data_IF_784436335232
#
_entry.id   IF_784436335232
#
_cell.length_a   1.000
_cell.length_b   1.000
_cell.length_c   1.000
_cell.angle_alpha   90.00
_cell.angle_beta   90.00
_cell.angle_gamma   90.00
#
_symmetry.space_group_name_H-M   'P 1'
#
loop_
_entity.id
_entity.type
_entity.pdbx_description
1 polymer ?
#
# COMPACT_ATOMS: atom_id res chain seq x y z
N UNK A 1 -2.95 -8.34 6.58
CA UNK A 1 -3.94 -9.65 5.73
C UNK A 1 -3.49 -11.08 7.02
N UNK A 2 -2.60 -10.63 7.42
CA UNK A 2 -2.56 -12.42 8.33
C UNK A 2 -3.34 -12.36 9.64
N UNK A 3 -2.76 -10.84 10.05
CA UNK A 3 -3.85 -10.77 11.49
C UNK A 3 -5.32 -10.79 11.49
N UNK A 4 -6.23 -10.50 9.81
CA UNK A 4 -7.09 -10.72 9.67
C UNK A 4 -7.33 -12.10 9.40
N UNK A 5 -6.67 -12.64 8.83
CA UNK A 5 -6.95 -14.20 8.82
C UNK A 5 -6.73 -14.53 10.45
N UNK A 6 -6.08 -14.50 11.06
CA UNK A 6 -5.79 -14.98 13.02
C UNK A 6 -7.15 -14.77 12.79
N UNK A 7 -8.29 -13.39 12.78
CA UNK A 7 -9.36 -13.33 13.54
C UNK A 7 -10.79 -14.20 12.84
N UNK A 8 -10.47 -14.40 11.20
CA UNK A 8 -10.98 -15.75 10.27
C UNK A 8 -10.71 -17.09 11.70
N UNK A 9 -9.61 -17.42 11.86
CA UNK A 9 -9.58 -18.67 12.61
C UNK A 9 -9.76 -18.37 13.95
N UNK A 10 -10.09 -17.24 15.06
CA UNK A 10 -10.66 -17.32 16.14
C UNK A 10 -12.09 -17.17 16.28
N UNK A 11 -12.84 -17.44 15.03
CA UNK A 11 -14.48 -17.14 14.55
C UNK A 11 -14.93 -15.88 14.45
N UNK A 12 -14.30 -14.74 14.85
CA UNK A 12 -14.47 -13.22 15.16
C UNK A 12 -14.79 -12.59 13.56
N UNK A 13 -14.41 -13.18 12.15
CA UNK A 13 -14.43 -12.56 10.94
C UNK A 13 -14.59 -14.12 9.90
N UNK A 14 -15.94 -13.66 9.07
CA UNK A 14 -15.79 -14.73 8.07
C UNK A 14 -14.42 -14.08 6.48
N UNK A 15 -13.96 -15.57 6.36
CA UNK A 15 -13.37 -15.34 4.94
C UNK A 15 -13.81 -15.18 3.91
N UNK A 16 -15.15 -15.05 3.99
CA UNK A 16 -15.45 -13.89 2.65
C UNK A 16 -15.80 -12.36 2.51
N UNK A 17 -15.03 -12.19 3.58
CA UNK A 17 -15.29 -10.71 4.26
C UNK A 17 -13.80 -10.31 4.00
N UNK A 18 -12.64 -11.32 3.48
CA UNK A 18 -11.65 -10.95 3.73
C UNK A 18 -11.03 -11.06 1.85
N UNK A 19 -11.32 -12.20 1.73
CA UNK A 19 -10.50 -12.59 -0.23
C UNK A 19 -11.96 -13.40 -0.83
N UNK A 20 -11.80 -13.15 -2.05
CA UNK A 20 -12.86 -13.27 -2.88
C UNK A 20 -12.56 -14.99 -3.66
N UNK A 21 -10.65 -14.65 -4.04
CA UNK A 21 -10.66 -16.17 -4.85
C UNK A 21 -9.64 -16.43 -4.56
N UNK A 22 -9.02 -17.44 -4.82
CA UNK A 22 -7.40 -17.44 -5.14
C UNK A 22 -7.11 -17.25 -6.43
N UNK A 23 -5.65 -16.81 -7.01
CA UNK A 23 -5.49 -16.50 -8.57
C UNK A 23 -4.36 -17.37 -8.75
N UNK A 24 -4.47 -18.75 -9.13
CA UNK A 24 -3.40 -19.68 -9.77
C UNK A 24 -2.40 -19.18 -10.65
N UNK A 25 -1.20 -19.03 -10.05
CA UNK A 25 -0.18 -18.71 -10.95
C UNK A 25 0.48 -19.46 -12.48
N UNK A 26 -0.48 -20.82 -12.47
CA UNK A 26 -0.33 -21.85 -13.83
C UNK A 26 -1.65 -21.43 -14.56
N UNK A 27 -2.48 -20.81 -14.09
CA UNK A 27 -3.83 -20.63 -15.08
C UNK A 27 -3.67 -19.44 -15.96
N UNK A 28 -3.85 -19.81 -17.34
CA UNK A 28 -3.66 -18.29 -18.00
C UNK A 28 -4.26 -17.47 -17.73
N UNK A 29 -3.49 -16.12 -17.87
CA UNK A 29 -4.04 -14.70 -17.26
C UNK A 29 -4.78 -14.45 -18.36
N UNK A 30 -6.33 -14.79 -17.99
CA UNK A 30 -7.07 -13.92 -18.49
C UNK A 30 -7.31 -12.98 -16.95
N UNK A 31 -6.38 -12.20 -17.70
CA UNK A 31 -6.60 -10.14 -16.84
C UNK A 31 -7.66 -9.61 -17.47
N UNK A 32 -8.45 -10.24 -16.55
CA UNK A 32 -9.77 -9.28 -16.45
C UNK A 32 -9.29 -8.09 -15.37
N UNK A 33 -8.67 -7.25 -15.94
CA UNK A 33 -8.36 -5.96 -15.59
C UNK A 33 -9.45 -5.42 -15.01
N UNK A 34 -9.47 -5.26 -13.93
CA UNK A 34 -10.71 -4.75 -12.59
C UNK A 34 -9.92 -3.47 -12.70
N UNK A 35 -10.44 -2.66 -13.94
CA UNK A 35 -9.88 -1.61 -13.93
C UNK A 35 -10.60 -0.47 -12.87
N UNK A 36 -9.67 -0.76 -11.88
CA UNK A 36 -9.65 0.08 -10.47
C UNK A 36 -9.40 1.46 -10.71
N UNK A 37 -10.22 2.57 -11.26
CA UNK A 37 -10.15 3.93 -11.41
C UNK A 37 -9.51 4.39 -10.12
N UNK A 38 -7.91 4.30 -9.92
CA UNK A 38 -7.24 5.11 -9.15
C UNK A 38 -7.17 6.38 -9.76
N UNK A 39 -8.01 6.88 -8.91
CA UNK A 39 -8.83 8.50 -9.05
C UNK A 39 -7.34 9.01 -10.08
N UNK A 40 -7.38 9.54 -11.12
CA UNK A 40 -6.31 10.31 -11.90
C UNK A 40 -6.62 12.02 -11.12
N UNK A 41 -6.37 12.23 -9.94
CA UNK A 41 -5.80 13.23 -9.05
C UNK A 41 -4.71 13.43 -8.17
N UNK A 42 -3.27 14.03 -8.68
CA UNK A 42 -3.08 14.67 -8.15
C UNK A 42 -1.44 14.86 -9.12
N UNK A 43 -1.54 15.57 -9.96
CA UNK A 43 0.03 16.31 -10.47
C UNK A 43 -0.32 17.32 -11.87
N UNK A 44 -1.09 18.19 -11.27
CA UNK A 44 -1.17 19.21 -12.42
C UNK A 44 -1.03 20.68 -11.52
N UNK A 45 0.34 20.96 -11.00
CA UNK A 45 0.02 22.77 -10.68
C UNK A 45 -0.12 23.62 -12.27
N UNK A 46 -0.82 23.87 -12.43
CA UNK A 46 -1.38 25.47 -12.88
C UNK A 46 -2.63 26.25 -12.94
N UNK A 47 -2.65 27.39 -12.99
CA UNK A 47 -3.35 28.38 -12.60
C UNK A 47 -4.64 28.28 -13.25
N UNK A 48 -5.54 29.25 -12.65
CA UNK A 48 -6.73 30.08 -12.86
C UNK A 48 -7.75 29.41 -13.85
N UNK A 49 -9.06 30.23 -12.68
CA UNK A 49 -10.38 30.60 -13.44
C UNK A 49 -11.31 30.10 -14.19
N UNK A 50 -12.59 29.88 -13.80
CA UNK A 50 -14.05 30.18 -14.39
C UNK A 50 -14.50 28.63 -15.05
N UNK A 51 -15.60 28.39 -15.26
CA UNK A 51 -16.96 28.44 -14.54
C UNK A 51 -17.63 26.92 -14.48
N UNK A 52 -19.16 27.12 -14.32
CA UNK A 52 -20.12 26.35 -14.64
C UNK A 52 -20.30 24.44 -14.23
N UNK A 53 -21.11 24.63 -13.24
CA UNK A 53 -22.03 23.78 -13.17
C UNK A 53 -22.61 22.73 -14.29
N UNK A 54 -22.32 21.20 -13.67
CA UNK A 54 -23.24 19.99 -14.36
C UNK A 54 -23.79 19.18 -13.73
N UNK A 55 -24.27 19.12 -12.52
CA UNK A 55 -24.88 17.69 -12.07
C UNK A 55 -25.42 17.10 -12.86
N UNK A 56 -24.87 15.75 -12.85
CA UNK A 56 -25.40 14.22 -13.34
C UNK A 56 -25.49 12.92 -12.31
N UNK A 57 -26.53 13.20 -11.43
CA UNK A 57 -26.33 11.93 -11.25
C UNK A 57 -27.03 10.52 -12.11
N UNK A 58 -25.86 10.04 -11.95
CA UNK A 58 -26.19 8.34 -12.44
C UNK A 58 -26.07 7.39 -11.62
N UNK A 59 -27.05 7.13 -10.45
CA UNK A 59 -27.01 5.66 -9.90
C UNK A 59 -26.98 4.90 -11.36
N UNK A 60 -25.80 3.91 -11.24
CA UNK A 60 -25.81 2.42 -11.78
C UNK A 60 -25.65 1.74 -10.56
N UNK A 61 -26.40 0.87 -9.90
CA UNK A 61 -26.73 -0.40 -9.58
C UNK A 61 -26.51 -1.09 -10.21
N UNK A 62 -25.58 -1.82 -10.65
CA UNK A 62 -25.29 -2.85 -11.57
C UNK A 62 -24.82 -3.70 -10.30
N UNK A 63 -26.35 -4.32 -9.95
CA UNK A 63 -26.40 -5.56 -9.39
C UNK A 63 -25.56 -6.53 -10.09
N UNK A 64 -24.44 -7.20 -10.47
CA UNK A 64 -23.94 -8.20 -11.08
C UNK A 64 -24.08 -8.78 -9.65
N UNK A 65 -25.39 -10.03 -9.36
CA UNK A 65 -25.34 -11.16 -9.03
C UNK A 65 -24.35 -11.82 -9.58
N UNK A 66 -23.21 -12.15 -9.87
CA UNK A 66 -22.58 -13.50 -10.62
C UNK A 66 -22.95 -13.71 -8.50
N UNK A 67 -23.69 -14.84 -8.83
CA UNK A 67 -23.67 -16.24 -7.75
C UNK A 67 -22.52 -16.79 -8.68
N UNK A 68 -21.19 -16.81 -8.67
CA UNK A 68 -19.68 -17.36 -8.12
C UNK A 68 -20.21 -18.18 -7.43
N UNK A 69 -20.63 -19.25 -6.53
CA UNK A 69 -20.36 -20.36 -6.02
C UNK A 69 -19.09 -20.85 -5.32
N UNK A 70 -18.20 -19.36 -5.39
CA UNK A 70 -16.78 -19.81 -4.85
C UNK A 70 -17.16 -19.98 -3.46
N UNK A 71 -17.35 -20.61 -2.55
CA UNK A 71 -17.38 -21.06 -1.30
C UNK A 71 -15.65 -21.74 -0.95
N UNK A 72 -14.76 -20.50 -1.30
CA UNK A 72 -13.31 -20.41 -0.82
C UNK A 72 -13.07 -21.88 0.26
N UNK A 73 -12.58 -22.92 -0.53
CA UNK A 73 -12.20 -23.84 0.32
C UNK A 73 -11.37 -23.48 1.44
N UNK A 74 -11.61 -23.47 3.14
CA UNK A 74 -11.23 -23.24 4.16
C UNK A 74 -9.77 -24.41 4.36
N UNK A 75 -9.40 -25.21 3.63
CA UNK A 75 -8.43 -26.24 3.77
C UNK A 75 -7.37 -25.36 2.58
N UNK A 76 -7.77 -25.52 1.48
CA UNK A 76 -7.23 -24.38 0.50
C UNK A 76 -6.38 -23.21 1.04
N UNK A 77 -7.73 -22.34 1.57
CA UNK A 77 -7.54 -21.04 2.24
C UNK A 77 -6.20 -21.24 3.05
N UNK A 78 -6.28 -22.29 4.36
CA UNK A 78 -5.70 -22.52 5.55
C UNK A 78 -3.87 -22.80 4.80
N UNK A 79 -3.82 -23.47 4.13
CA UNK A 79 -2.64 -23.90 3.13
C UNK A 79 -1.82 -22.56 2.65
N UNK A 80 -2.44 -21.95 1.91
CA UNK A 80 -2.25 -20.41 0.93
C UNK A 80 -1.84 -19.48 2.27
N UNK A 81 -2.56 -19.10 3.36
CA UNK A 81 -2.39 -18.40 4.14
C UNK A 81 -0.64 -18.71 5.31
N UNK A 82 -1.22 -20.34 5.32
CA UNK A 82 0.45 -20.45 6.02
C UNK A 82 1.36 -20.41 5.28
N UNK A 83 1.33 -20.76 3.93
CA UNK A 83 2.83 -20.06 2.77
C UNK A 83 2.65 -18.98 3.51
N UNK A 84 2.13 -18.16 2.87
CA UNK A 84 2.01 -16.51 3.22
C UNK A 84 2.89 -16.40 4.11
N UNK A 85 2.37 -16.80 5.60
CA UNK A 85 2.99 -16.60 6.96
C UNK A 85 4.97 -17.69 6.77
N UNK A 86 4.79 -18.20 6.22
CA UNK A 86 6.20 -18.90 6.40
C UNK A 86 6.99 -17.72 5.63
N UNK A 87 6.44 -17.06 4.39
CA UNK A 87 7.59 -16.57 3.45
C UNK A 87 7.68 -15.11 4.53
N UNK A 88 6.74 -14.71 4.52
CA UNK A 88 6.41 -13.65 5.98
C UNK A 88 7.28 -13.52 7.07
N UNK A 89 7.55 -14.69 7.67
CA UNK A 89 9.09 -15.03 8.46
C UNK A 89 10.34 -15.12 8.17
N UNK A 90 10.43 -15.90 7.14
CA UNK A 90 11.82 -15.88 6.36
C UNK A 90 12.12 -14.23 6.03
N UNK A 91 11.45 -13.83 5.46
CA UNK A 91 11.64 -11.97 4.70
C UNK A 91 11.79 -11.41 6.17
N UNK A 92 11.43 -11.72 7.01
CA UNK A 92 11.05 -11.03 8.22
C UNK A 92 12.68 -11.47 8.74
N UNK A 93 13.18 -12.25 9.43
CA UNK A 93 14.62 -12.51 9.59
C UNK A 93 15.72 -12.37 8.66
N UNK A 94 15.50 -12.16 7.12
CA UNK A 94 16.67 -11.69 6.44
C UNK A 94 16.50 -10.26 6.29
N UNK A 95 15.72 -9.88 6.89
CA UNK A 95 15.67 -8.40 6.82
C UNK A 95 16.50 -7.55 8.01
N UNK A 96 16.22 -8.54 9.43
CA UNK A 96 16.77 -8.54 10.83
C UNK A 96 18.05 -8.77 10.44
N UNK A 97 18.72 -9.94 9.79
CA UNK A 97 19.99 -10.28 9.31
C UNK A 97 20.93 -9.26 9.01
N UNK A 98 20.22 -8.99 7.91
CA UNK A 98 21.19 -8.21 6.69
C UNK A 98 20.46 -6.91 5.63
N UNK A 99 19.54 -6.29 6.73
CA UNK A 99 19.35 -4.99 5.99
C UNK A 99 18.25 -5.14 4.98
N UNK A 100 17.35 -4.82 5.08
CA UNK A 100 16.05 -4.02 4.03
C UNK A 100 16.46 -4.83 2.38
N UNK A 101 17.94 -3.52 2.43
CA UNK A 101 18.38 -3.12 0.78
C UNK A 101 19.40 -4.63 0.69
N UNK A 102 19.96 -5.58 1.18
CA UNK A 102 20.82 -6.84 0.78
C UNK A 102 20.10 -7.72 -0.62
N UNK A 103 21.03 -7.83 -1.67
CA UNK A 103 19.77 -8.27 -2.69
C UNK A 103 19.36 -9.72 -2.20
N UNK A 104 19.74 -10.44 -1.31
CA UNK A 104 19.30 -11.65 -0.68
C UNK A 104 17.72 -11.55 -0.19
N UNK A 105 17.57 -10.54 0.49
CA UNK A 105 16.67 -10.01 1.52
C UNK A 105 15.60 -9.47 0.13
N UNK A 106 15.88 -8.45 -0.61
CA UNK A 106 15.00 -8.09 -2.04
C UNK A 106 14.51 -8.86 -2.77
N UNK A 107 15.43 -10.40 -2.89
CA UNK A 107 14.56 -11.62 -3.31
C UNK A 107 13.50 -12.35 -2.92
N UNK A 108 13.68 -12.28 -1.39
CA UNK A 108 12.88 -13.11 -0.32
C UNK A 108 11.56 -11.94 -0.53
N UNK A 109 11.54 -10.38 -0.44
CA UNK A 109 10.31 -9.93 -0.44
C UNK A 109 9.95 -9.88 -1.65
N UNK A 110 10.59 -10.47 -3.01
CA UNK A 110 9.87 -10.31 -4.04
C UNK A 110 8.64 -11.57 -4.24
N UNK A 111 9.48 -12.74 -3.39
CA UNK A 111 8.69 -13.84 -3.60
C UNK A 111 7.71 -13.61 -2.57
N UNK A 112 7.46 -12.73 -1.45
CA UNK A 112 6.79 -12.73 -0.66
C UNK A 112 5.42 -11.86 -1.29
N UNK A 113 5.84 -10.89 -2.45
CA UNK A 113 4.97 -10.04 -3.05
C UNK A 113 4.06 -11.07 -4.02
N UNK A 114 4.71 -11.65 -4.44
CA UNK A 114 4.61 -13.35 -5.51
C UNK A 114 3.10 -13.43 -4.46
N UNK A 115 3.77 -14.49 -3.54
CA UNK A 115 2.30 -14.82 -3.06
C UNK A 115 1.43 -14.51 -2.39
N UNK A 116 1.36 -12.45 -1.96
CA UNK A 116 0.57 -12.03 -2.09
C UNK A 116 -0.62 -11.75 -3.24
N UNK A 117 0.29 -11.51 -4.09
CA UNK A 117 -0.53 -11.56 -4.95
C UNK A 117 -1.50 -12.19 -6.00
N UNK A 118 -1.57 -13.42 -5.25
CA UNK A 118 -1.96 -14.71 -5.30
C UNK A 118 -3.39 -14.73 -4.92
N UNK A 119 -3.98 -13.60 -3.71
CA UNK A 119 -5.18 -13.66 -2.80
C UNK A 119 -6.04 -12.42 -3.57
N UNK A 120 -7.22 -13.15 -3.92
CA UNK A 120 -7.64 -11.87 -4.17
C UNK A 120 -8.71 -11.29 -3.54
N UNK A 121 -8.28 -10.06 -2.85
CA UNK A 121 -8.81 -9.49 -2.01
C UNK A 121 -10.20 -8.85 -2.23
N UNK A 122 -11.02 -8.73 -1.04
CA UNK A 122 -12.40 -8.19 -1.48
C UNK A 122 -12.21 -6.61 -1.54
N UNK A 123 -12.96 -6.13 -2.36
CA UNK A 123 -12.90 -4.26 -2.42
C UNK A 123 -12.37 -3.59 -1.50
N UNK A 124 -13.02 -4.05 -0.38
CA UNK A 124 -13.63 -3.00 0.83
C UNK A 124 -11.94 -3.27 1.52
N UNK A 125 -11.14 -4.27 1.68
CA UNK A 125 -10.35 -4.35 2.09
C UNK A 125 -9.48 -3.96 1.35
N UNK A 126 -9.15 -3.99 0.20
CA UNK A 126 -8.19 -3.47 -0.52
C UNK A 126 -8.34 -1.75 -0.67
N UNK A 127 -9.20 -1.17 -0.51
CA UNK A 127 -9.43 0.02 -0.33
C UNK A 127 -9.00 0.33 1.06
N UNK A 128 -8.75 -0.43 1.99
CA UNK A 128 -8.83 -0.05 3.56
C UNK A 128 -7.00 0.36 3.45
N UNK A 129 -6.86 -0.53 2.67
CA UNK A 129 -5.11 -0.97 2.69
C UNK A 129 -4.31 -0.23 1.66
N UNK A 130 -5.15 0.34 0.56
CA UNK A 130 -4.48 1.64 -0.03
C UNK A 130 -4.83 3.07 0.80
N UNK A 131 -6.11 3.54 1.19
CA UNK A 131 -6.38 4.27 2.04
C UNK A 131 -5.13 4.66 3.32
N UNK A 132 -4.70 3.20 4.27
CA UNK A 132 -3.75 3.10 5.26
C UNK A 132 -2.59 3.64 4.22
N UNK A 133 -2.28 2.97 3.27
CA UNK A 133 -0.73 3.56 2.38
C UNK A 133 -1.04 5.02 2.19
N UNK A 134 -2.44 5.84 1.68
CA UNK A 134 -2.38 7.23 1.49
C UNK A 134 -2.24 8.15 2.80
N UNK A 135 -2.84 7.42 3.71
CA UNK A 135 -2.73 8.11 5.25
C UNK A 135 -1.31 8.35 5.87
N UNK A 136 -0.51 7.17 5.12
CA UNK A 136 0.83 7.03 5.97
C UNK A 136 1.82 8.10 5.18
N UNK A 137 1.40 8.39 3.87
CA UNK A 137 2.03 8.95 2.62
C UNK A 137 1.97 10.52 3.37
N UNK A 138 0.13 10.77 3.89
CA UNK A 138 0.24 12.63 4.07
C UNK A 138 0.41 12.66 5.92
N UNK A 139 1.37 11.71 6.35
CA UNK A 139 1.92 11.82 7.54
C UNK A 139 3.32 12.21 7.61
N UNK A 140 3.75 11.15 6.80
CA UNK A 140 4.87 11.91 5.88
C UNK A 140 5.49 12.97 5.63
N UNK A 141 4.69 13.40 3.96
CA UNK A 141 4.65 14.63 4.01
C UNK A 141 4.17 15.94 5.08
N UNK A 142 3.73 15.79 6.10
CA UNK A 142 2.85 16.47 7.06
C UNK A 142 4.55 16.69 7.82
N UNK A 143 5.24 16.04 8.32
CA UNK A 143 6.38 16.06 8.87
C UNK A 143 7.67 16.80 7.76
N UNK A 144 7.93 16.46 7.18
CA UNK A 144 8.55 16.85 5.96
C UNK A 144 8.26 18.48 6.18
N UNK A 145 7.08 19.03 5.57
CA UNK A 145 6.01 20.56 5.39
C UNK A 145 6.72 21.24 6.91
N UNK A 146 6.26 20.72 8.07
CA UNK A 146 6.84 21.06 9.32
C UNK A 146 8.47 21.54 9.14
N UNK A 147 9.27 20.24 8.99
CA UNK A 147 10.39 20.15 9.02
C UNK A 147 11.06 21.50 8.31
N UNK A 148 10.70 21.95 6.87
CA UNK A 148 10.95 22.68 6.30
C UNK A 148 10.35 24.03 6.70
N UNK A 149 8.78 24.49 6.79
CA UNK A 149 8.47 25.62 7.40
C UNK A 149 9.79 26.09 8.36
N UNK A 150 9.76 25.30 9.63
CA UNK A 150 10.97 25.62 10.60
C UNK A 150 12.69 25.96 9.83
N UNK A 151 13.36 25.26 8.86
CA UNK A 151 14.30 25.67 8.58
C UNK A 151 14.21 26.70 7.82
N UNK A 152 13.43 26.92 6.50
CA UNK A 152 13.34 27.87 5.45
C UNK A 152 12.82 29.03 6.26
N UNK A 153 11.69 28.81 6.45
CA UNK A 153 10.82 29.77 7.22
C UNK A 153 11.33 30.97 8.59
N UNK A 154 11.35 30.14 9.73
CA UNK A 154 11.72 30.46 10.84
C UNK A 154 13.37 31.05 11.17
N UNK A 155 13.92 30.04 10.39
CA UNK A 155 15.67 30.32 10.70
C UNK A 155 16.18 31.18 8.82
N UNK A 156 15.63 30.91 8.23
CA UNK A 156 15.77 31.67 7.04
C UNK A 156 17.06 30.88 6.72
N UNK A 157 16.86 29.66 6.23
CA UNK A 157 17.79 28.39 5.62
C UNK A 157 17.46 28.84 4.23
N UNK A 158 17.96 29.04 3.43
CA UNK A 158 17.62 29.21 2.00
C UNK A 158 17.24 27.80 1.73
N UNK A 159 16.45 27.58 0.83
CA UNK A 159 15.53 26.14 0.53
C UNK A 159 16.06 25.30 -0.19
N UNK A 160 17.50 25.57 -1.20
CA UNK A 160 18.19 24.94 -1.65
C UNK A 160 19.22 24.01 -0.82
N UNK A 161 19.81 24.72 -0.40
CA UNK A 161 20.95 24.06 0.84
C UNK A 161 19.85 23.25 1.55
N UNK A 162 18.83 23.34 2.06
CA UNK A 162 18.17 22.57 2.71
C UNK A 162 17.62 21.32 2.06
N UNK A 163 17.41 21.18 0.99
CA UNK A 163 16.80 19.89 -0.11
C UNK A 163 17.88 19.32 -0.02
N UNK A 164 18.99 19.85 -0.47
CA UNK A 164 20.45 19.34 -0.75
C UNK A 164 21.09 18.52 0.59
N UNK A 165 20.76 19.04 1.59
CA UNK A 165 21.40 17.98 2.83
C UNK A 165 20.42 17.10 3.86
N UNK A 166 19.32 17.64 2.92
CA UNK A 166 17.77 16.89 3.93
C UNK A 166 17.40 15.49 2.95
N UNK A 167 17.59 15.37 1.19
CA UNK A 167 17.26 14.45 0.55
C UNK A 167 18.43 13.11 0.91
N UNK A 168 17.68 12.21 1.28
CA UNK A 168 18.78 11.15 1.65
C UNK A 168 19.36 10.68 2.98
N UNK A 169 18.86 11.76 3.73
CA UNK A 169 19.61 11.50 5.34
C UNK A 169 18.12 12.00 6.23
N UNK A 170 16.88 11.96 5.69
CA UNK A 170 15.99 12.77 6.05
C UNK A 170 14.90 11.61 7.53
N UNK A 171 16.35 10.44 7.76
CA UNK A 171 15.64 9.87 8.94
C UNK A 171 17.10 10.17 9.65
N UNK A 172 18.01 10.74 9.70
CA UNK A 172 19.29 10.51 10.91
C UNK A 172 19.57 12.01 10.69
N UNK A 173 20.24 12.27 11.86
CA UNK A 173 20.93 13.29 12.50
C UNK A 173 21.91 13.68 11.75
N UNK A 174 22.77 13.52 10.76
CA UNK A 174 23.49 13.89 9.97
C UNK A 174 23.61 15.35 9.33
N UNK A 175 22.38 15.28 8.64
CA UNK A 175 21.78 16.68 8.01
C UNK A 175 21.74 17.86 8.91
N UNK A 176 21.08 17.48 9.88
CA UNK A 176 21.05 18.64 10.79
C UNK A 176 22.38 19.07 11.84
N UNK A 177 23.50 18.26 11.92
CA UNK A 177 24.67 18.55 12.59
C UNK A 177 25.31 19.24 11.64
N UNK A 178 25.27 18.95 10.12
CA UNK A 178 25.85 19.64 9.14
C UNK A 178 25.57 20.84 8.61
N UNK A 179 24.05 21.15 9.12
CA UNK A 179 23.30 22.35 8.98
C UNK A 179 23.81 23.55 9.67
N UNK A 180 24.26 23.03 11.02
CA UNK A 180 24.62 23.57 12.36
C UNK A 180 26.16 23.55 12.21
N UNK A 181 27.17 22.99 11.58
CA UNK A 181 28.30 23.34 11.18
C UNK A 181 28.54 24.72 10.43
#
# INVERSE_FOLDING_TARGET
LLEQYDRVEAGEARLSDLITAFIDPNAEEVAESDDVNLGKDDDEIDNSADDEDEDEDEDSDTDSDSDDDNSIDPELARQKFTELREQYEKTRQSIKAKGRNHKDTELEILQLSEIFKQFRLVPKQFDYLVNNMREMMDRVRAQERHIMRLCVDQVKMPKKNFITLFTGNETNNTWFTAARA
#
